data_IF_609030317952
#
_entry.id   IF_609030317952
#
_cell.length_a   1.000
_cell.length_b   1.000
_cell.length_c   1.000
_cell.angle_alpha   90.00
_cell.angle_beta   90.00
_cell.angle_gamma   90.00
#
_symmetry.space_group_name_H-M   'P 1'
#
loop_
_entity.id
_entity.type
_entity.pdbx_description
1 polymer ?
#
# COMPACT_ATOMS: atom_id res chain seq x y z
N UNK A 1 -76.66 30.74 -78.50
CA UNK A 1 -77.25 30.71 -77.31
C UNK A 1 -78.96 32.05 -77.71
N UNK A 2 -78.48 33.04 -78.55
CA UNK A 2 -79.61 33.43 -78.72
C UNK A 2 -80.01 33.43 -79.93
N UNK A 3 -79.29 33.15 -80.89
CA UNK A 3 -79.81 32.39 -82.46
C UNK A 3 -80.59 30.87 -81.55
N UNK A 4 -80.60 30.49 -80.78
CA UNK A 4 -81.20 29.00 -80.66
C UNK A 4 -82.67 29.93 -80.23
N UNK A 5 -83.15 30.73 -79.37
CA UNK A 5 -84.12 31.40 -78.74
C UNK A 5 -84.94 31.98 -79.89
N UNK A 6 -83.70 32.76 -80.73
CA UNK A 6 -84.95 32.84 -81.61
C UNK A 6 -85.34 31.97 -82.57
N UNK A 7 -84.76 30.44 -83.22
CA UNK A 7 -85.29 29.84 -83.82
C UNK A 7 -86.48 29.08 -83.19
N UNK A 8 -86.38 28.87 -81.92
CA UNK A 8 -87.64 28.32 -80.94
C UNK A 8 -89.12 29.08 -81.08
N UNK A 9 -89.28 30.68 -81.14
CA UNK A 9 -89.86 31.74 -81.09
C UNK A 9 -90.39 31.91 -82.47
N UNK A 10 -89.51 31.04 -83.42
CA UNK A 10 -90.01 31.19 -84.99
C UNK A 10 -90.95 30.21 -84.99
N UNK A 11 -90.45 28.93 -84.92
CA UNK A 11 -91.39 27.64 -84.38
C UNK A 11 -92.44 27.79 -83.99
N UNK A 12 -92.22 28.10 -82.60
CA UNK A 12 -93.69 28.28 -82.07
C UNK A 12 -94.46 29.08 -82.98
N UNK A 13 -94.60 30.14 -83.53
CA UNK A 13 -95.26 30.92 -84.22
C UNK A 13 -96.07 30.56 -85.36
N UNK A 14 -94.93 29.16 -86.00
CA UNK A 14 -95.17 28.61 -87.06
C UNK A 14 -96.20 27.64 -86.94
N UNK A 15 -96.19 27.41 -85.30
CA UNK A 15 -97.06 26.06 -84.94
C UNK A 15 -98.28 26.44 -84.62
N UNK A 16 -98.65 28.19 -84.32
CA UNK A 16 -99.69 28.81 -84.23
C UNK A 16 -100.70 29.23 -85.27
N UNK A 17 -100.19 29.19 -86.50
CA UNK A 17 -101.11 29.51 -87.59
C UNK A 17 -101.47 28.28 -88.71
N UNK A 18 -100.98 27.36 -88.30
CA UNK A 18 -101.93 25.93 -88.80
C UNK A 18 -102.84 25.51 -88.68
N UNK A 19 -104.01 25.60 -88.55
CA UNK A 19 -104.83 25.09 -87.64
C UNK A 19 -105.57 23.84 -88.55
N UNK A 20 -105.36 23.40 -89.18
CA UNK A 20 -105.85 21.79 -89.43
C UNK A 20 -104.82 20.69 -90.02
N UNK A 21 -104.41 20.91 -88.53
CA UNK A 21 -103.91 19.12 -88.11
C UNK A 21 -104.19 18.74 -86.84
N UNK A 22 -104.75 17.25 -87.13
CA UNK A 22 -104.83 16.01 -85.90
C UNK A 22 -104.29 16.64 -84.91
N UNK A 23 -105.47 17.21 -83.84
CA UNK A 23 -105.31 17.62 -82.41
C UNK A 23 -104.09 16.79 -81.64
N UNK A 24 -103.59 15.40 -81.84
CA UNK A 24 -102.39 14.66 -81.49
C UNK A 24 -101.18 15.21 -81.82
N UNK A 25 -100.90 15.79 -83.26
CA UNK A 25 -99.76 15.96 -83.55
C UNK A 25 -99.56 17.32 -83.30
N UNK A 26 -100.47 17.97 -83.05
CA UNK A 26 -100.08 19.38 -82.28
C UNK A 26 -100.02 19.60 -80.92
N UNK A 27 -100.38 18.66 -80.14
CA UNK A 27 -99.75 18.88 -79.00
C UNK A 27 -98.87 17.66 -78.93
N UNK A 28 -98.07 17.35 -79.66
CA UNK A 28 -96.63 16.76 -79.77
C UNK A 28 -95.45 17.56 -79.78
N UNK A 29 -96.31 18.52 -81.41
CA UNK A 29 -94.76 19.31 -81.83
C UNK A 29 -95.00 20.61 -80.92
N UNK A 30 -96.32 20.93 -79.24
CA UNK A 30 -96.22 21.98 -79.08
C UNK A 30 -95.25 20.83 -77.27
N UNK A 31 -95.53 20.18 -77.43
CA UNK A 31 -95.13 19.46 -75.72
C UNK A 31 -93.12 18.99 -76.20
N UNK A 32 -92.57 18.93 -77.63
CA UNK A 32 -91.47 19.18 -77.72
C UNK A 32 -90.56 20.76 -78.02
N UNK A 33 -91.59 21.46 -78.20
CA UNK A 33 -91.29 22.43 -77.97
C UNK A 33 -91.11 23.59 -76.73
N UNK A 34 -91.84 22.96 -75.84
CA UNK A 34 -91.91 23.41 -74.27
C UNK A 34 -90.38 22.49 -73.47
N UNK A 35 -90.49 21.56 -74.00
CA UNK A 35 -88.88 20.74 -73.77
C UNK A 35 -87.69 21.21 -73.90
N UNK A 36 -88.04 21.84 -75.47
CA UNK A 36 -86.47 22.67 -76.03
C UNK A 36 -86.45 23.93 -75.04
N UNK A 37 -87.46 24.86 -74.58
CA UNK A 37 -87.54 25.82 -74.31
C UNK A 37 -87.04 25.83 -72.33
N UNK A 38 -87.48 24.53 -71.95
CA UNK A 38 -87.21 24.22 -70.71
C UNK A 38 -85.41 23.86 -70.60
N UNK A 39 -84.90 22.75 -71.25
CA UNK A 39 -83.69 22.71 -71.56
C UNK A 39 -82.74 23.85 -71.98
N UNK A 40 -83.13 24.50 -72.66
CA UNK A 40 -82.46 26.32 -73.26
C UNK A 40 -82.25 26.74 -71.60
N UNK A 41 -83.32 26.59 -70.76
CA UNK A 41 -83.47 27.98 -69.90
C UNK A 41 -82.65 27.04 -68.59
N UNK A 42 -82.70 25.97 -68.35
CA UNK A 42 -81.63 25.36 -67.55
C UNK A 42 -80.55 25.39 -68.02
N UNK A 43 -80.02 25.13 -69.35
CA UNK A 43 -78.68 25.11 -69.60
C UNK A 43 -78.15 26.79 -69.64
N UNK A 44 -78.99 28.21 -69.84
CA UNK A 44 -78.59 29.65 -69.30
C UNK A 44 -78.43 29.73 -67.78
N UNK A 45 -79.48 29.23 -67.35
CA UNK A 45 -79.28 29.23 -65.35
C UNK A 45 -77.95 28.18 -64.78
N UNK A 46 -77.63 27.32 -65.64
CA UNK A 46 -76.37 26.46 -65.26
C UNK A 46 -75.32 27.38 -65.77
N UNK A 47 -74.97 27.87 -67.21
CA UNK A 47 -74.22 28.40 -67.56
C UNK A 47 -73.68 30.02 -66.47
N UNK A 48 -75.39 30.74 -66.35
CA UNK A 48 -74.70 31.56 -65.42
C UNK A 48 -74.32 31.23 -63.90
N UNK A 49 -74.74 29.92 -63.21
CA UNK A 49 -74.00 29.75 -62.57
C UNK A 49 -72.48 29.49 -62.31
N UNK A 50 -72.41 29.22 -63.32
CA UNK A 50 -70.55 28.62 -63.62
C UNK A 50 -70.07 29.95 -63.93
N UNK A 51 -70.51 31.21 -64.86
CA UNK A 51 -69.83 32.33 -64.66
C UNK A 51 -70.17 33.22 -63.33
N UNK A 52 -71.02 33.21 -62.21
CA UNK A 52 -71.40 33.37 -61.18
C UNK A 52 -69.71 32.42 -60.11
N UNK A 53 -70.05 31.20 -60.31
CA UNK A 53 -68.89 30.69 -59.53
C UNK A 53 -67.56 30.92 -60.12
N UNK A 54 -67.19 31.04 -61.65
CA UNK A 54 -65.75 31.32 -61.72
C UNK A 54 -65.36 32.77 -61.56
N UNK A 55 -66.26 33.94 -61.43
CA UNK A 55 -65.75 35.64 -61.01
C UNK A 55 -65.63 35.42 -59.77
N UNK A 56 -66.46 34.31 -58.98
CA UNK A 56 -66.35 34.67 -57.44
C UNK A 56 -65.53 33.87 -56.93
N UNK A 57 -64.20 32.70 -57.72
CA UNK A 57 -63.07 32.45 -57.89
C UNK A 57 -61.80 33.18 -58.20
N UNK A 58 -62.55 33.77 -59.50
CA UNK A 58 -61.59 35.39 -59.75
C UNK A 58 -61.02 36.27 -58.75
N UNK A 59 -62.32 37.09 -58.23
CA UNK A 59 -62.21 37.61 -57.38
C UNK A 59 -61.82 37.43 -56.23
N UNK A 60 -62.05 35.79 -55.45
CA UNK A 60 -60.77 35.63 -54.21
C UNK A 60 -59.40 35.35 -54.58
N UNK A 61 -59.32 34.90 -55.98
CA UNK A 61 -58.02 34.91 -56.05
C UNK A 61 -57.33 36.42 -56.19
N UNK A 62 -58.01 36.85 -56.84
CA UNK A 62 -57.33 38.73 -57.35
C UNK A 62 -57.82 39.82 -56.33
N UNK A 63 -59.39 40.21 -55.37
CA UNK A 63 -59.63 41.31 -55.19
C UNK A 63 -60.23 40.24 -53.52
N UNK A 64 -59.87 39.41 -53.12
CA UNK A 64 -59.47 39.09 -51.96
C UNK A 64 -58.14 39.21 -51.00
N UNK A 65 -57.55 40.47 -51.11
CA UNK A 65 -56.73 40.58 -50.15
C UNK A 65 -54.97 40.74 -49.97
N UNK A 66 -54.57 39.39 -50.38
CA UNK A 66 -53.25 39.08 -50.47
C UNK A 66 -53.03 38.54 -51.85
N UNK A 67 -51.90 38.21 -52.31
CA UNK A 67 -51.83 37.85 -53.97
C UNK A 67 -50.91 36.39 -53.42
N UNK A 68 -52.25 35.83 -53.37
CA UNK A 68 -51.27 34.48 -53.11
C UNK A 68 -50.11 33.68 -53.91
N UNK A 69 -49.91 34.22 -54.88
CA UNK A 69 -48.88 33.65 -55.67
C UNK A 69 -47.35 34.34 -54.96
N UNK A 70 -47.65 35.76 -54.47
CA UNK A 70 -46.34 36.31 -53.98
C UNK A 70 -46.00 35.83 -52.68
N UNK A 71 -47.00 35.69 -51.51
CA UNK A 71 -46.83 34.93 -50.62
C UNK A 71 -46.51 33.42 -50.22
N UNK A 72 -46.64 32.62 -51.38
CA UNK A 72 -46.11 31.75 -51.39
C UNK A 72 -44.56 31.85 -51.63
N UNK A 73 -44.19 32.74 -52.72
CA UNK A 73 -42.59 32.93 -52.83
C UNK A 73 -41.99 33.41 -51.58
N UNK A 74 -42.78 34.91 -51.16
CA UNK A 74 -42.45 35.00 -49.86
C UNK A 74 -41.91 33.86 -48.76
N UNK A 75 -42.53 32.98 -48.32
CA UNK A 75 -42.43 31.95 -47.65
C UNK A 75 -41.82 30.66 -47.96
N UNK A 76 -41.43 30.66 -49.25
CA UNK A 76 -40.50 29.69 -49.73
C UNK A 76 -38.88 30.26 -49.62
N UNK A 77 -38.69 31.62 -49.78
CA UNK A 77 -37.97 32.72 -49.49
C UNK A 77 -37.28 32.24 -47.82
N UNK A 78 -38.57 32.72 -46.94
CA UNK A 78 -37.78 32.20 -45.48
C UNK A 78 -37.52 30.97 -45.32
N UNK A 79 -38.49 29.98 -45.80
CA UNK A 79 -38.29 28.37 -45.69
C UNK A 79 -36.55 28.37 -45.93
N UNK A 80 -36.00 28.39 -47.18
CA UNK A 80 -34.83 28.42 -47.63
C UNK A 80 -33.27 28.73 -46.35
N UNK A 81 -34.43 30.38 -46.24
CA UNK A 81 -33.34 31.16 -45.28
C UNK A 81 -33.16 30.55 -43.41
N UNK A 82 -34.28 30.19 -43.50
CA UNK A 82 -34.51 29.36 -42.22
C UNK A 82 -33.30 28.13 -42.25
N UNK A 83 -33.54 26.61 -43.16
CA UNK A 83 -33.24 25.71 -43.59
C UNK A 83 -31.27 26.28 -43.88
N UNK A 84 -31.08 27.03 -44.30
CA UNK A 84 -29.75 27.97 -44.15
C UNK A 84 -28.93 28.29 -42.39
N UNK A 85 -29.89 28.86 -42.29
CA UNK A 85 -29.22 29.16 -40.83
C UNK A 85 -29.36 27.56 -39.74
N UNK A 86 -30.12 26.58 -39.49
CA UNK A 86 -30.65 25.47 -39.63
C UNK A 86 -29.60 24.13 -39.83
N UNK A 87 -28.61 24.61 -41.12
CA UNK A 87 -27.77 24.12 -41.70
C UNK A 87 -25.90 24.39 -40.83
N UNK A 88 -26.64 25.83 -40.77
CA UNK A 88 -24.79 26.68 -40.08
C UNK A 88 -25.37 26.06 -38.95
N UNK A 89 -26.18 26.12 -37.74
CA UNK A 89 -26.18 25.79 -36.37
C UNK A 89 -26.02 23.95 -36.13
N UNK A 90 -26.03 23.16 -37.35
CA UNK A 90 -25.39 21.90 -37.59
C UNK A 90 -24.39 21.65 -37.61
N UNK A 91 -23.82 22.64 -38.59
CA UNK A 91 -22.19 22.62 -38.49
C UNK A 91 -21.37 23.32 -37.38
N UNK A 92 -21.90 24.20 -37.21
CA UNK A 92 -20.79 24.79 -35.89
C UNK A 92 -21.50 23.81 -34.98
N UNK A 93 -22.26 22.79 -34.40
CA UNK A 93 -22.36 22.48 -33.46
C UNK A 93 -21.60 20.85 -33.64
N UNK A 94 -21.53 20.34 -34.93
CA UNK A 94 -20.40 19.06 -34.89
C UNK A 94 -18.93 19.63 -35.40
N UNK A 95 -18.43 20.54 -35.80
CA UNK A 95 -17.49 21.40 -34.93
C UNK A 95 -17.00 21.49 -34.04
N UNK A 96 -17.85 22.27 -32.81
CA UNK A 96 -18.03 22.26 -31.51
C UNK A 96 -17.76 20.77 -30.69
N UNK A 97 -18.39 19.74 -31.60
CA UNK A 97 -18.59 18.50 -30.82
C UNK A 97 -17.22 17.56 -31.08
N UNK A 98 -16.47 17.78 -32.02
CA UNK A 98 -15.05 17.47 -32.75
C UNK A 98 -14.36 18.08 -31.78
N UNK A 99 -14.09 19.23 -31.63
CA UNK A 99 -13.17 20.00 -30.65
C UNK A 99 -13.03 19.65 -29.38
N UNK A 100 -14.43 19.14 -28.75
CA UNK A 100 -14.44 19.00 -27.13
C UNK A 100 -14.09 17.01 -27.85
N UNK A 101 -14.49 15.92 -28.09
CA UNK A 101 -13.93 14.99 -28.68
C UNK A 101 -12.25 15.27 -28.62
N UNK A 102 -11.55 15.61 -29.30
CA UNK A 102 -10.21 15.75 -29.35
C UNK A 102 -9.53 16.70 -28.13
N UNK A 103 -10.62 17.52 -27.15
CA UNK A 103 -9.52 17.81 -26.10
C UNK A 103 -10.15 16.61 -24.85
N UNK A 104 -11.05 15.78 -24.72
CA UNK A 104 -11.27 14.48 -24.17
C UNK A 104 -10.43 14.16 -24.10
N UNK A 105 -10.02 13.46 -25.77
CA UNK A 105 -8.91 12.48 -25.90
C UNK A 105 -7.75 12.82 -25.45
N UNK A 106 -6.59 14.12 -25.49
CA UNK A 106 -5.75 15.26 -24.89
C UNK A 106 -5.81 14.75 -23.29
N UNK A 107 -7.02 15.09 -23.03
CA UNK A 107 -7.14 14.76 -21.25
C UNK A 107 -6.52 13.31 -20.98
N UNK A 108 -7.22 12.49 -21.69
CA UNK A 108 -6.88 11.11 -20.99
C UNK A 108 -5.79 10.81 -20.94
N UNK A 109 -5.36 11.21 -22.61
CA UNK A 109 -3.70 10.95 -22.88
C UNK A 109 -2.74 11.19 -21.64
N UNK A 110 -2.60 12.95 -21.02
CA UNK A 110 -2.25 13.12 -20.10
C UNK A 110 -2.89 12.72 -19.02
N UNK A 111 -3.57 12.24 -18.58
CA UNK A 111 -4.06 11.64 -17.07
C UNK A 111 -3.24 10.09 -17.39
N UNK A 112 -3.53 9.18 -18.13
CA UNK A 112 -2.44 8.20 -18.72
C UNK A 112 -1.26 8.48 -18.37
N UNK A 113 -0.53 9.39 -18.85
CA UNK A 113 0.77 9.34 -18.93
C UNK A 113 0.96 9.90 -16.95
N UNK A 114 0.45 10.91 -17.00
CA UNK A 114 0.49 11.42 -15.23
C UNK A 114 0.10 10.19 -14.83
N UNK A 115 -0.41 9.21 -14.29
CA UNK A 115 -0.95 8.35 -13.89
C UNK A 115 0.03 7.13 -13.91
N UNK A 116 1.04 6.84 -14.95
CA UNK A 116 1.83 5.62 -14.88
C UNK A 116 3.49 6.44 -14.63
N UNK A 117 3.09 8.50 -14.60
CA UNK A 117 4.51 8.61 -14.07
C UNK A 117 4.66 8.21 -12.59
N UNK A 118 3.19 8.50 -11.96
CA UNK A 118 2.78 9.17 -10.83
C UNK A 118 3.38 7.29 -9.84
N UNK A 119 2.97 6.40 -10.75
CA UNK A 119 3.41 5.00 -10.16
C UNK A 119 4.58 4.61 -10.31
N UNK A 120 5.18 4.98 -11.75
CA UNK A 120 6.53 4.45 -11.26
C UNK A 120 7.29 5.62 -10.01
N UNK A 121 7.24 6.72 -10.01
CA UNK A 121 7.42 7.67 -9.22
C UNK A 121 7.51 6.54 -7.92
N UNK A 122 6.02 6.58 -7.21
CA UNK A 122 5.74 5.67 -5.81
C UNK A 122 6.41 4.48 -5.90
N UNK A 123 6.99 3.56 -7.47
CA UNK A 123 7.11 2.75 -6.60
C UNK A 123 8.60 2.39 -7.31
N UNK A 124 9.26 3.60 -7.12
CA UNK A 124 11.19 4.34 -6.93
C UNK A 124 11.06 4.26 -5.42
N UNK A 125 10.13 5.09 -4.96
CA UNK A 125 10.19 5.54 -3.81
C UNK A 125 10.03 4.54 -2.65
N UNK A 126 9.32 3.46 -3.03
CA UNK A 126 9.21 2.13 -2.12
C UNK A 126 10.49 1.04 -2.38
N UNK A 127 10.70 1.38 -3.56
CA UNK A 127 12.14 0.63 -3.65
C UNK A 127 13.22 1.06 -2.63
N UNK A 128 13.20 2.81 -2.91
CA UNK A 128 14.45 3.43 -2.22
C UNK A 128 13.98 3.25 -0.92
N UNK A 129 12.94 3.07 -0.18
CA UNK A 129 12.48 3.18 1.03
C UNK A 129 13.10 1.76 1.40
N UNK A 130 12.94 1.05 0.95
CA UNK A 130 13.39 -0.43 0.89
C UNK A 130 14.99 -0.70 1.34
N UNK A 131 15.62 -0.33 0.21
CA UNK A 131 17.03 0.00 0.28
C UNK A 131 17.45 0.68 1.31
N UNK A 132 17.10 1.70 2.04
CA UNK A 132 17.25 2.55 3.18
C UNK A 132 17.48 1.54 4.25
N UNK A 133 15.87 1.22 4.47
CA UNK A 133 15.82 0.13 5.57
C UNK A 133 16.61 -1.11 5.68
N UNK A 134 17.22 -1.42 4.17
CA UNK A 134 18.37 -2.57 4.24
C UNK A 134 19.36 -1.62 4.57
N UNK A 135 19.83 -0.78 4.07
CA UNK A 135 21.18 0.24 4.57
C UNK A 135 21.49 0.14 6.16
N UNK A 136 20.64 0.91 6.77
CA UNK A 136 20.18 1.29 7.61
C UNK A 136 20.53 -0.08 8.86
N UNK A 137 19.73 -0.95 8.92
CA UNK A 137 20.04 -2.33 9.06
C UNK A 137 21.56 -3.30 8.84
N UNK A 138 22.00 -2.88 7.72
CA UNK A 138 23.30 -3.57 7.79
C UNK A 138 24.27 -2.54 8.67
N UNK A 139 24.05 -1.24 8.52
CA UNK A 139 24.89 -0.18 9.51
C UNK A 139 25.11 -0.59 10.84
N UNK A 140 23.56 -0.59 11.24
CA UNK A 140 23.36 -1.03 12.73
C UNK A 140 23.97 -2.19 13.00
N UNK A 141 24.12 -3.30 12.40
CA UNK A 141 24.82 -5.08 12.30
C UNK A 141 26.16 -4.16 12.49
N UNK A 142 27.11 -3.68 11.78
CA UNK A 142 28.26 -3.62 11.60
C UNK A 142 28.71 -2.64 13.06
N UNK A 143 28.00 -1.60 13.64
CA UNK A 143 28.59 -1.23 14.86
C UNK A 143 28.45 -2.02 15.79
N UNK A 144 27.23 -2.83 16.09
CA UNK A 144 26.82 -3.72 16.94
C UNK A 144 28.17 -5.04 16.92
N UNK A 145 29.11 -5.46 15.29
CA UNK A 145 29.76 -6.35 15.42
C UNK A 145 31.13 -5.28 15.45
N UNK A 146 31.62 -4.59 15.27
CA UNK A 146 32.42 -3.55 16.09
C UNK A 146 32.53 -3.17 17.39
N UNK A 147 31.61 -3.06 18.16
CA UNK A 147 30.97 -2.96 19.58
C UNK A 147 31.78 -4.15 20.09
N UNK A 148 31.32 -5.34 19.73
CA UNK A 148 31.43 -6.89 20.20
C UNK A 148 32.90 -7.14 19.91
N UNK A 149 33.68 -6.94 19.12
CA UNK A 149 35.09 -6.87 18.49
C UNK A 149 35.75 -6.09 19.65
N UNK A 150 35.60 -4.91 19.68
CA UNK A 150 36.13 -4.40 20.97
C UNK A 150 36.01 -5.15 21.99
N UNK A 151 35.27 -5.09 22.78
CA UNK A 151 35.20 -5.64 23.89
C UNK A 151 35.69 -6.85 24.07
N UNK A 152 35.58 -7.92 23.10
CA UNK A 152 36.72 -9.10 22.83
C UNK A 152 38.31 -9.19 23.28
N UNK A 153 38.54 -7.64 22.04
CA UNK A 153 40.07 -7.05 22.37
C UNK A 153 40.31 -7.17 23.58
N UNK A 154 39.70 -5.89 24.43
CA UNK A 154 39.50 -5.29 25.77
C UNK A 154 39.63 -6.35 26.43
N UNK A 155 38.82 -7.52 27.11
CA UNK A 155 39.12 -8.90 27.59
C UNK A 155 40.16 -9.23 27.13
N UNK A 156 41.03 -9.65 26.31
CA UNK A 156 41.78 -10.32 25.79
C UNK A 156 43.40 -9.44 26.60
N UNK A 157 43.30 -7.87 26.33
CA UNK A 157 44.19 -7.30 26.93
C UNK A 157 44.34 -7.25 28.19
N UNK A 158 43.49 -7.75 28.98
CA UNK A 158 43.34 -7.66 30.68
C UNK A 158 43.34 -9.03 30.76
N UNK A 159 43.40 -9.73 30.06
CA UNK A 159 44.03 -11.03 30.36
C UNK A 159 45.40 -11.28 30.09
N UNK A 160 46.17 -10.64 29.00
CA UNK A 160 47.41 -10.62 28.83
C UNK A 160 48.19 -9.99 30.21
N UNK A 161 47.29 -8.35 30.26
CA UNK A 161 47.70 -7.78 31.34
C UNK A 161 47.75 -8.48 32.64
N UNK A 162 46.96 -9.42 33.51
CA UNK A 162 46.62 -9.98 33.87
C UNK A 162 48.13 -11.51 34.27
N UNK A 163 48.09 -12.03 33.44
CA UNK A 163 48.87 -13.36 32.79
C UNK A 163 50.14 -12.58 32.98
N UNK A 164 50.73 -11.57 32.41
CA UNK A 164 51.90 -10.41 32.71
C UNK A 164 52.05 -10.37 34.64
N UNK A 165 50.93 -9.62 35.14
CA UNK A 165 51.54 -9.46 36.98
C UNK A 165 51.65 -10.88 37.15
N UNK A 166 50.82 -11.66 36.83
CA UNK A 166 50.57 -13.04 37.27
C UNK A 166 52.52 -13.88 37.46
N UNK A 167 53.09 -13.95 36.23
CA UNK A 167 54.45 -14.21 35.78
C UNK A 167 55.51 -13.85 36.36
N UNK A 168 55.18 -12.36 36.03
CA UNK A 168 56.33 -11.36 37.05
C UNK A 168 56.28 -11.56 38.57
N UNK A 169 55.29 -11.67 39.47
CA UNK A 169 55.23 -12.38 40.44
C UNK A 169 55.73 -14.06 40.69
N UNK A 170 55.56 -14.28 40.24
CA UNK A 170 55.51 -16.12 40.22
C UNK A 170 57.59 -15.77 39.85
N UNK A 171 57.88 -15.15 38.79
CA UNK A 171 59.31 -14.77 38.64
C UNK A 171 59.91 -14.37 39.87
N UNK A 172 59.23 -12.75 40.55
CA UNK A 172 59.66 -12.52 41.88
C UNK A 172 60.12 -13.72 43.14
N UNK A 173 59.34 -14.26 43.41
CA UNK A 173 59.13 -15.55 44.38
C UNK A 173 60.22 -16.74 43.80
N UNK A 174 60.71 -17.21 42.64
CA UNK A 174 61.55 -17.28 41.90
C UNK A 174 63.08 -17.00 42.59
N UNK A 175 62.99 -15.89 41.95
CA UNK A 175 64.09 -14.91 41.97
C UNK A 175 64.77 -14.81 43.53
N UNK A 176 63.85 -14.56 44.71
CA UNK A 176 63.95 -14.44 46.09
C UNK A 176 64.36 -15.48 46.64
N UNK A 177 63.51 -17.06 46.30
CA UNK A 177 63.88 -17.87 47.46
C UNK A 177 64.60 -19.25 46.47
N UNK A 178 64.72 -19.05 45.30
CA UNK A 178 65.53 -20.21 44.28
C UNK A 178 66.90 -20.22 43.89
N UNK A 179 68.30 -20.25 44.59
CA UNK A 179 69.38 -19.78 43.98
C UNK A 179 69.44 -20.12 42.64
N UNK A 180 70.08 -19.36 41.71
CA UNK A 180 70.18 -19.74 40.06
C UNK A 180 70.57 -21.14 39.91
N UNK A 181 71.93 -21.62 40.22
CA UNK A 181 72.04 -23.28 40.26
C UNK A 181 71.37 -24.29 40.34
N UNK A 182 70.63 -23.95 41.32
CA UNK A 182 69.21 -24.69 41.51
C UNK A 182 68.04 -24.88 40.74
N UNK A 183 68.06 -23.60 40.22
CA UNK A 183 66.81 -22.72 39.10
C UNK A 183 67.79 -23.62 37.94
N UNK A 184 68.28 -23.92 37.49
CA UNK A 184 69.12 -24.51 35.79
C UNK A 184 69.30 -25.63 36.23
N UNK A 185 69.32 -26.16 37.43
CA UNK A 185 68.94 -27.94 37.70
C UNK A 185 67.29 -28.27 37.18
N UNK A 186 66.41 -27.42 38.10
CA UNK A 186 65.22 -27.52 37.92
C UNK A 186 65.12 -27.84 36.31
N UNK A 187 65.49 -26.92 35.42
CA UNK A 187 65.23 -27.03 34.15
C UNK A 187 65.75 -27.69 33.28
N UNK A 188 66.91 -28.34 33.37
CA UNK A 188 67.43 -29.16 32.87
C UNK A 188 66.61 -30.68 33.38
N UNK A 189 66.05 -30.87 34.41
CA UNK A 189 65.03 -31.82 34.75
C UNK A 189 63.47 -32.05 34.55
N UNK A 190 63.17 -31.12 34.24
CA UNK A 190 62.10 -31.02 34.06
C UNK A 190 61.80 -31.12 32.44
N UNK A 191 60.08 -31.92 32.07
CA UNK A 191 59.86 -32.38 30.70
C UNK A 191 58.36 -32.05 30.95
N UNK A 192 57.55 -31.20 29.48
CA UNK A 192 55.87 -31.41 29.50
C UNK A 192 55.83 -32.47 29.52
N UNK A 193 54.44 -33.06 29.84
CA UNK A 193 54.02 -34.16 29.74
C UNK A 193 52.71 -34.66 28.96
N UNK A 194 52.49 -34.39 28.00
CA UNK A 194 51.21 -34.28 26.81
C UNK A 194 50.05 -34.55 27.10
N UNK A 195 50.41 -36.09 27.39
CA UNK A 195 48.93 -37.18 27.85
C UNK A 195 48.09 -36.57 28.89
N UNK A 196 48.92 -35.85 30.57
CA UNK A 196 48.53 -35.12 31.26
C UNK A 196 48.19 -33.62 31.63
N UNK A 197 48.98 -33.29 30.50
CA UNK A 197 48.84 -32.04 30.45
C UNK A 197 49.66 -30.61 31.74
N UNK A 198 50.60 -31.30 32.25
CA UNK A 198 51.55 -31.03 33.33
C UNK A 198 52.82 -31.34 33.44
N UNK A 199 53.67 -30.07 33.89
CA UNK A 199 55.21 -30.17 33.93
C UNK A 199 55.57 -31.08 34.84
N UNK A 200 56.34 -32.27 34.91
CA UNK A 200 56.95 -33.22 35.86
C UNK A 200 58.40 -32.95 35.45
N UNK A 201 59.05 -32.74 36.53
CA UNK A 201 60.66 -32.85 37.61
C UNK A 201 60.95 -34.80 37.31
N UNK A 202 61.74 -35.20 36.93
CA UNK A 202 62.52 -36.11 37.15
C UNK A 202 62.65 -36.34 38.76
N UNK A 203 62.50 -37.79 39.10
CA UNK A 203 63.46 -38.00 40.31
C UNK A 203 62.30 -37.77 41.65
N UNK A 204 61.11 -36.55 41.09
CA UNK A 204 60.47 -35.88 42.33
C UNK A 204 60.14 -37.09 43.45
N UNK A 205 60.04 -38.33 43.63
CA UNK A 205 60.15 -39.39 44.46
C UNK A 205 61.15 -39.03 45.60
N UNK A 206 62.20 -38.52 45.16
CA UNK A 206 63.03 -38.46 46.24
C UNK A 206 63.28 -37.33 46.75
N UNK A 207 62.79 -35.86 46.28
CA UNK A 207 63.07 -34.63 46.71
C UNK A 207 62.43 -34.60 48.47
N UNK A 208 62.90 -33.74 49.10
CA UNK A 208 63.09 -34.08 50.20
C UNK A 208 61.44 -33.72 50.93
N UNK A 209 60.62 -32.94 50.58
CA UNK A 209 59.41 -32.60 50.60
C UNK A 209 58.67 -34.07 50.29
N UNK A 210 58.51 -34.88 49.52
CA UNK A 210 58.27 -36.55 49.03
C UNK A 210 58.54 -37.14 49.76
N UNK A 211 59.55 -37.08 50.82
CA UNK A 211 60.09 -38.44 51.33
C UNK A 211 59.59 -37.77 52.68
N UNK A 212 59.61 -36.88 53.17
CA UNK A 212 58.81 -36.12 54.51
C UNK A 212 57.66 -36.82 54.37
N UNK A 213 57.34 -36.91 53.88
CA UNK A 213 55.57 -37.67 53.81
C UNK A 213 55.69 -38.85 54.27
N UNK A 214 56.86 -39.70 54.06
CA UNK A 214 57.03 -41.00 53.56
C UNK A 214 57.78 -41.37 55.40
N UNK A 215 58.21 -40.41 56.49
CA UNK A 215 58.78 -40.48 57.63
C UNK A 215 57.50 -40.08 58.46
N UNK A 216 58.04 -41.59 59.01
CA UNK A 216 56.87 -41.53 60.13
C UNK A 216 57.10 -40.73 61.49
N UNK A 217 56.03 -39.09 61.61
CA UNK A 217 56.34 -38.45 62.61
C UNK A 217 56.40 -39.46 63.69
N UNK A 218 57.28 -39.20 64.95
CA UNK A 218 57.48 -39.39 65.74
C UNK A 218 56.60 -39.43 66.88
N UNK A 219 56.17 -39.99 67.79
CA UNK A 219 54.94 -39.97 68.48
C UNK A 219 55.27 -38.83 69.34
N UNK A 220 53.63 -37.85 69.36
CA UNK A 220 53.70 -37.03 70.36
C UNK A 220 54.07 -37.03 71.91
N UNK A 221 55.62 -36.50 72.34
CA UNK A 221 55.87 -36.76 73.27
C UNK A 221 54.57 -35.64 74.61
N UNK A 222 54.54 -36.39 75.54
CA UNK A 222 53.59 -35.42 76.24
C UNK A 222 54.43 -33.94 76.28
N UNK A 223 53.21 -33.32 76.09
CA UNK A 223 53.63 -31.97 76.38
C UNK A 223 53.99 -31.71 78.14
N UNK A 224 55.68 -30.81 78.05
CA UNK A 224 56.56 -31.12 79.29
C UNK A 224 55.60 -29.86 80.09
N UNK A 225 55.13 -29.94 81.11
CA UNK A 225 54.20 -29.54 82.20
C UNK A 225 54.64 -27.76 82.45
N UNK A 226 56.39 -27.48 82.23
CA UNK A 226 56.64 -26.21 82.51
C UNK A 226 56.61 -26.27 81.03
N UNK A 227 56.47 -25.87 79.64
CA UNK A 227 56.23 -25.38 78.85
C UNK A 227 55.20 -24.11 78.86
N UNK A 228 56.08 -23.03 79.39
CA UNK A 228 55.30 -21.63 79.29
C UNK A 228 54.60 -20.90 78.09
N UNK A 229 53.32 -20.63 77.94
CA UNK A 229 52.57 -21.17 76.69
C UNK A 229 52.66 -19.00 75.97
N UNK A 230 53.53 -18.75 75.73
CA UNK A 230 53.67 -17.28 75.26
C UNK A 230 53.27 -16.74 73.61
N UNK A 231 52.25 -17.36 73.11
CA UNK A 231 51.65 -17.26 72.20
C UNK A 231 50.61 -16.02 71.99
N UNK A 232 50.95 -15.25 73.52
CA UNK A 232 49.83 -14.02 73.43
C UNK A 232 50.81 -12.91 73.25
N UNK A 233 52.21 -13.13 73.38
CA UNK A 233 53.35 -11.90 73.30
C UNK A 233 53.72 -11.59 71.74
N UNK A 234 54.11 -13.22 70.75
CA UNK A 234 54.47 -12.89 69.73
C UNK A 234 53.07 -12.00 69.11
N UNK A 235 53.63 -11.34 67.50
CA UNK A 235 52.84 -10.69 67.04
C UNK A 235 52.07 -9.74 67.47
N UNK A 236 52.21 -8.93 68.96
CA UNK A 236 51.31 -8.30 69.44
C UNK A 236 52.12 -6.77 69.86
N UNK A 237 52.52 -6.35 68.54
CA UNK A 237 53.33 -5.06 68.38
C UNK A 237 52.60 -3.96 68.53
N UNK A 238 51.44 -4.04 68.45
CA UNK A 238 50.29 -2.70 69.11
C UNK A 238 49.88 -2.94 69.82
N UNK A 239 49.10 -1.53 70.70
CA UNK A 239 48.39 -1.82 71.87
C UNK A 239 47.18 -2.51 71.33
N UNK A 240 46.50 -2.32 70.12
CA UNK A 240 45.64 -2.73 70.02
C UNK A 240 45.47 -4.83 69.34
N UNK A 241 46.58 -4.69 68.96
CA UNK A 241 47.10 -6.10 68.39
C UNK A 241 47.12 -6.92 70.16
N UNK A 242 47.47 -6.19 71.09
CA UNK A 242 47.58 -6.87 72.19
C UNK A 242 46.71 -7.47 73.24
N UNK A 243 45.45 -6.08 73.28
CA UNK A 243 44.35 -5.90 73.51
C UNK A 243 43.90 -7.60 73.02
N UNK A 244 43.79 -7.46 71.44
CA UNK A 244 42.84 -8.81 70.57
C UNK A 244 43.49 -10.02 71.19
N UNK A 245 44.68 -10.15 71.51
CA UNK A 245 45.61 -11.18 71.63
C UNK A 245 45.00 -11.92 73.12
N UNK A 246 44.89 -11.10 74.02
CA UNK A 246 44.56 -11.48 75.36
C UNK A 246 43.02 -11.57 75.55
N UNK A 247 42.15 -10.89 74.62
CA UNK A 247 40.74 -11.66 74.85
C UNK A 247 41.06 -12.59 73.91
N UNK A 248 41.47 -13.11 73.12
CA UNK A 248 41.19 -14.99 72.76
C UNK A 248 41.95 -15.95 73.48
N UNK A 249 42.65 -15.74 74.77
CA UNK A 249 42.97 -16.14 75.95
C UNK A 249 42.03 -16.53 76.43
N UNK A 250 41.28 -15.67 77.32
CA UNK A 250 39.70 -15.47 78.22
C UNK A 250 38.60 -16.37 77.76
N UNK A 251 38.46 -16.63 76.11
CA UNK A 251 37.59 -17.93 75.49
C UNK A 251 38.08 -19.14 76.00
N UNK A 252 36.78 -20.07 76.41
CA UNK A 252 36.89 -21.15 76.95
C UNK A 252 37.50 -21.97 75.62
N UNK A 253 38.43 -22.80 75.62
CA UNK A 253 38.85 -23.72 74.58
C UNK A 253 37.94 -25.21 74.92
N UNK A 254 36.56 -25.06 73.64
CA UNK A 254 35.93 -25.86 73.22
C UNK A 254 36.67 -27.16 72.58
N UNK A 255 36.23 -28.18 72.96
CA UNK A 255 37.43 -29.26 72.42
C UNK A 255 37.11 -29.23 70.95
N UNK A 256 38.48 -30.80 70.52
CA UNK A 256 38.43 -30.59 69.37
C UNK A 256 37.20 -31.74 68.28
N UNK A 257 36.58 -30.97 67.25
CA UNK A 257 36.41 -32.23 66.10
C UNK A 257 35.10 -32.32 65.73
N UNK A 258 34.71 -31.60 64.69
CA UNK A 258 33.88 -32.78 63.84
C UNK A 258 34.08 -31.76 62.31
N UNK A 259 34.62 -33.41 61.43
CA UNK A 259 34.92 -33.53 60.00
C UNK A 259 34.24 -32.58 59.32
N UNK A 260 34.58 -31.59 58.40
CA UNK A 260 33.92 -30.94 57.13
C UNK A 260 33.73 -32.07 55.99
N UNK A 261 32.52 -32.13 55.80
CA UNK A 261 32.06 -33.51 54.85
C UNK A 261 32.02 -32.99 53.54
N UNK A 262 32.53 -33.22 52.37
CA UNK A 262 32.90 -33.20 51.64
C UNK A 262 31.53 -34.10 50.53
N UNK A 263 30.86 -33.45 49.73
CA UNK A 263 30.68 -32.71 47.97
C UNK A 263 29.64 -34.01 48.07
N UNK A 264 27.83 -34.03 47.63
CA UNK A 264 27.42 -34.98 46.54
C UNK A 264 26.08 -34.79 46.26
N UNK A 265 25.65 -34.37 44.67
CA UNK A 265 24.82 -34.52 44.30
C UNK A 265 23.41 -33.40 43.94
N UNK A 266 23.75 -32.91 43.08
CA UNK A 266 22.36 -32.28 42.68
C UNK A 266 20.92 -32.87 42.38
N UNK A 267 20.21 -32.25 42.78
CA UNK A 267 18.60 -32.05 42.47
C UNK A 267 18.22 -30.84 41.70
N UNK A 268 17.79 -31.41 40.50
CA UNK A 268 17.41 -31.02 39.41
C UNK A 268 16.33 -29.46 40.14
N UNK A 269 16.07 -28.33 40.07
CA UNK A 269 14.97 -27.74 40.40
C UNK A 269 13.73 -27.69 39.99
N UNK A 270 12.39 -28.18 39.93
CA UNK A 270 11.10 -28.10 39.21
C UNK A 270 11.05 -26.71 38.94
N UNK A 271 10.56 -26.38 37.49
CA UNK A 271 10.72 -24.60 37.02
C UNK A 271 8.85 -25.17 37.64
N UNK A 272 8.19 -23.37 37.73
CA UNK A 272 7.01 -23.56 38.08
C UNK A 272 6.63 -23.06 36.43
N UNK A 273 5.35 -23.70 36.39
CA UNK A 273 4.30 -23.46 35.04
C UNK A 273 3.64 -22.25 35.45
N UNK A 274 4.02 -21.21 34.05
CA UNK A 274 3.41 -20.21 34.04
C UNK A 274 2.46 -20.61 33.35
N UNK A 275 0.87 -20.70 33.61
CA UNK A 275 0.06 -20.56 32.93
C UNK A 275 -0.63 -19.40 31.82
N UNK A 276 -0.59 -20.20 30.88
CA UNK A 276 -1.05 -19.35 29.45
C UNK A 276 -3.03 -19.73 29.39
N UNK A 277 -3.32 -18.77 29.86
CA UNK A 277 -4.95 -19.00 29.23
C UNK A 277 -4.96 -17.38 28.82
N UNK A 278 -5.73 -16.96 27.93
CA UNK A 278 -7.18 -15.97 28.00
C UNK A 278 -6.95 -14.19 28.67
N UNK A 279 -6.61 -13.72 27.13
CA UNK A 279 -7.38 -12.67 27.28
C UNK A 279 -7.54 -12.09 25.57
N UNK A 280 -8.86 -12.86 25.05
CA UNK A 280 -9.43 -12.16 23.62
C UNK A 280 -10.54 -11.29 23.92
N UNK A 281 -10.35 -9.69 24.30
CA UNK A 281 -11.80 -8.99 23.92
C UNK A 281 -10.58 -7.65 23.28
#
# INVERSE_FOLDING_TARGET
>A
MVEMQAKIDEERKALETKLDMEEEERNKARAELEKREKDLLKAQQEHQSLLEKLSALEKKVIVGGVDLLAKAEEQEKLLEESNMELEERRRRAEQLRRELEEKEQERLDIEEKYTSLQEEAQGKTKKLKKVWTMLMAAKSEMADLQQEHQREIEGLLENIRQLSRELRLQMLIIDNFIPQDYQEMIENYVHWNEDIGEWQLKCVAYTGNNMRKQTPVPDKKEKDPFEVDLSHVYLAYTEESLRQSLMKLERPRTSKGKARPKTGRRKRSAKPETVIDSLLQ
#
